data_IF_218252134772
#
_entry.id   IF_218252134772
#
_cell.length_a   1.000
_cell.length_b   1.000
_cell.length_c   1.000
_cell.angle_alpha   90.00
_cell.angle_beta   90.00
_cell.angle_gamma   90.00
#
_symmetry.space_group_name_H-M   'P 1'
#
loop_
_entity.id
_entity.type
_entity.pdbx_description
1 polymer ?
#
# COMPACT_ATOMS: atom_id res chain seq x y z
N UNK A 1 5.13 27.18 -62.03
CA UNK A 1 5.93 26.01 -61.86
C UNK A 1 5.18 25.10 -60.69
N UNK A 2 5.68 23.91 -60.73
CA UNK A 2 4.67 23.05 -59.82
C UNK A 2 6.21 22.86 -58.67
N UNK A 3 6.54 23.22 -57.23
CA UNK A 3 7.93 22.37 -57.00
C UNK A 3 6.88 21.79 -56.00
N UNK A 4 7.60 20.34 -55.92
CA UNK A 4 7.87 19.36 -55.03
C UNK A 4 7.67 19.41 -53.97
N UNK A 5 6.80 18.01 -53.62
CA UNK A 5 6.01 17.64 -52.27
C UNK A 5 7.68 17.30 -51.27
N UNK A 6 7.97 17.66 -50.15
CA UNK A 6 8.66 16.95 -49.27
C UNK A 6 8.07 16.67 -47.91
N UNK A 7 7.58 15.31 -48.26
CA UNK A 7 7.53 13.67 -47.54
C UNK A 7 8.31 13.74 -46.61
N UNK A 8 8.26 14.22 -45.45
CA UNK A 8 8.60 13.97 -44.08
C UNK A 8 8.47 12.91 -43.37
N UNK A 9 9.77 11.87 -43.67
CA UNK A 9 9.55 10.61 -43.32
C UNK A 9 9.38 10.70 -41.87
N UNK A 10 8.52 9.97 -40.88
CA UNK A 10 7.94 9.68 -39.63
C UNK A 10 9.39 8.32 -39.36
N UNK A 11 10.70 8.95 -38.77
CA UNK A 11 11.56 7.88 -38.43
C UNK A 11 11.26 7.65 -36.93
N UNK A 12 10.34 6.44 -36.65
CA UNK A 12 9.53 5.55 -35.93
C UNK A 12 10.69 4.42 -35.02
N UNK A 13 11.95 5.76 -34.17
CA UNK A 13 12.63 5.06 -33.71
C UNK A 13 11.32 3.99 -32.54
N UNK A 14 11.99 2.64 -33.10
CA UNK A 14 10.90 1.56 -32.17
C UNK A 14 11.67 1.42 -31.01
N UNK A 15 11.59 1.79 -29.86
CA UNK A 15 11.89 1.14 -28.50
C UNK A 15 11.11 0.47 -27.96
N UNK A 16 11.97 -0.82 -27.96
CA UNK A 16 11.39 -2.15 -27.48
C UNK A 16 11.17 -1.97 -26.12
N UNK A 17 9.87 -2.77 -25.78
CA UNK A 17 9.83 -2.51 -23.70
C UNK A 17 10.87 -3.26 -23.36
N UNK A 18 11.02 -2.35 -22.57
CA UNK A 18 12.36 -3.16 -21.33
C UNK A 18 11.19 -4.03 -20.95
N UNK A 19 11.45 -5.48 -20.48
CA UNK A 19 10.75 -5.85 -20.31
C UNK A 19 11.81 -6.07 -18.42
N UNK A 20 10.68 -5.41 -17.42
CA UNK A 20 11.07 -5.20 -15.65
C UNK A 20 11.29 -5.91 -15.24
N UNK A 21 10.61 -7.08 -15.81
CA UNK A 21 10.42 -8.40 -14.91
C UNK A 21 11.77 -9.25 -14.85
N UNK A 22 12.89 -9.21 -15.26
CA UNK A 22 14.08 -9.44 -15.43
C UNK A 22 15.05 -9.05 -14.38
N UNK A 23 14.97 -9.93 -13.28
CA UNK A 23 16.07 -9.28 -12.17
C UNK A 23 17.26 -9.14 -12.88
N UNK A 24 17.95 -8.00 -13.31
CA UNK A 24 19.44 -7.55 -13.10
C UNK A 24 19.96 -8.23 -12.04
N UNK A 25 20.92 -9.59 -12.11
CA UNK A 25 21.83 -10.03 -11.12
C UNK A 25 23.16 -9.26 -11.89
N UNK A 26 23.62 -8.93 -11.23
CA UNK A 26 25.01 -8.20 -11.59
C UNK A 26 25.70 -10.16 -11.76
N UNK A 27 26.38 -10.10 -12.56
CA UNK A 27 27.15 -11.08 -13.05
C UNK A 27 28.34 -10.67 -12.53
N UNK A 28 28.91 -11.76 -11.36
CA UNK A 28 30.42 -11.64 -10.36
C UNK A 28 31.49 -11.10 -9.94
N UNK A 29 31.19 -10.99 -8.84
CA UNK A 29 32.41 -10.94 -8.17
C UNK A 29 32.93 -9.41 -7.63
N UNK A 30 32.24 -9.12 -6.23
CA UNK A 30 33.13 -8.33 -4.81
C UNK A 30 31.68 -7.87 -4.28
N UNK A 31 30.90 -8.41 -3.18
CA UNK A 31 29.94 -7.89 -2.78
C UNK A 31 30.90 -7.79 -0.82
N UNK A 32 31.25 -7.21 -0.85
CA UNK A 32 32.37 -7.30 0.29
C UNK A 32 31.20 -6.76 1.84
N UNK A 33 31.02 -8.36 2.00
CA UNK A 33 30.64 -8.38 3.91
C UNK A 33 31.00 -7.33 4.65
N UNK A 34 32.26 -6.53 4.42
CA UNK A 34 32.86 -5.24 5.08
C UNK A 34 31.92 -4.25 4.90
N UNK A 35 31.01 -3.94 3.95
CA UNK A 35 30.89 -3.06 3.19
C UNK A 35 29.68 -2.85 4.22
N UNK A 36 29.06 -4.02 4.27
CA UNK A 36 27.44 -3.82 4.83
C UNK A 36 27.06 -3.62 6.44
N UNK A 37 28.34 -4.35 7.12
CA UNK A 37 28.75 -4.51 8.67
C UNK A 37 29.36 -2.36 8.93
N UNK A 38 29.96 -1.97 8.23
CA UNK A 38 29.84 -0.50 7.97
C UNK A 38 28.86 0.27 7.82
N UNK A 39 27.96 -0.17 6.46
CA UNK A 39 26.75 0.93 6.90
C UNK A 39 25.62 0.53 7.94
N UNK A 40 25.96 -0.64 8.69
CA UNK A 40 24.85 -0.85 9.83
C UNK A 40 25.83 0.11 11.16
N UNK A 41 26.97 -0.07 11.37
CA UNK A 41 28.24 0.47 12.10
C UNK A 41 27.94 2.27 12.62
N UNK A 42 27.17 2.49 11.18
CA UNK A 42 27.46 4.05 10.93
C UNK A 42 25.79 4.66 11.44
N UNK A 43 24.97 3.93 10.88
CA UNK A 43 23.54 4.22 11.55
C UNK A 43 23.64 3.73 12.77
N UNK A 44 24.18 3.02 13.83
CA UNK A 44 24.50 3.11 14.95
C UNK A 44 25.01 3.84 15.40
N UNK A 45 25.60 4.31 15.14
CA UNK A 45 26.43 5.52 15.75
C UNK A 45 26.10 6.81 15.55
N UNK A 46 24.90 6.91 14.37
CA UNK A 46 24.23 8.08 14.62
C UNK A 46 22.79 7.83 15.36
N UNK A 47 22.19 7.43 15.91
CA UNK A 47 21.18 7.01 16.63
C UNK A 47 21.80 7.16 18.49
N UNK A 48 23.25 6.92 19.06
CA UNK A 48 23.13 6.94 19.24
C UNK A 48 24.23 8.25 20.12
N UNK A 49 23.73 9.43 19.33
CA UNK A 49 24.21 10.92 19.71
C UNK A 49 22.66 11.90 19.38
N UNK A 50 21.87 11.51 19.73
CA UNK A 50 21.41 12.52 19.55
C UNK A 50 20.34 12.13 21.35
N UNK A 51 21.37 12.20 22.26
CA UNK A 51 20.86 12.73 23.63
C UNK A 51 20.63 13.79 23.68
N UNK A 52 18.86 14.37 23.67
CA UNK A 52 18.33 15.66 23.50
C UNK A 52 17.60 14.87 25.17
N UNK A 53 17.54 16.13 26.14
CA UNK A 53 17.74 15.82 27.34
C UNK A 53 16.27 16.29 27.99
N UNK A 54 15.09 15.24 28.07
CA UNK A 54 14.02 15.43 28.65
C UNK A 54 13.26 17.01 28.37
N UNK A 55 12.54 16.57 27.39
CA UNK A 55 10.95 17.40 27.23
C UNK A 55 10.08 16.39 27.59
N UNK A 56 9.55 16.19 28.97
CA UNK A 56 8.22 15.36 29.84
C UNK A 56 7.15 16.38 29.31
N UNK A 57 6.83 16.00 27.73
CA UNK A 57 5.64 16.57 27.42
C UNK A 57 4.93 14.96 27.83
N UNK A 58 3.89 15.47 29.43
CA UNK A 58 3.64 15.05 30.27
C UNK A 58 2.21 14.23 28.75
N UNK A 59 1.72 13.13 28.96
CA UNK A 59 1.10 12.24 27.86
C UNK A 59 -0.50 12.58 28.43
N UNK A 60 -0.51 13.30 29.20
CA UNK A 60 -1.80 14.24 29.81
C UNK A 60 -2.82 15.37 28.99
N UNK A 61 -1.10 16.37 29.29
CA UNK A 61 -1.50 17.79 28.36
C UNK A 61 -1.35 17.87 26.34
N UNK A 62 -1.27 16.23 25.91
CA UNK A 62 -2.06 16.52 24.55
C UNK A 62 -3.42 15.92 24.30
N UNK A 63 -3.92 15.64 25.23
CA UNK A 63 -5.56 15.19 24.63
C UNK A 63 -6.40 16.08 25.98
N UNK A 64 -5.82 17.36 25.66
CA UNK A 64 -7.14 18.39 26.21
C UNK A 64 -8.22 18.60 24.83
N UNK A 65 -9.14 17.84 24.53
CA UNK A 65 -10.30 18.01 23.91
C UNK A 65 -10.65 19.64 24.09
N UNK A 66 -10.57 19.93 23.10
CA UNK A 66 -11.54 21.61 23.27
C UNK A 66 -12.45 21.08 22.02
N UNK A 67 -13.86 21.44 22.91
CA UNK A 67 -15.17 20.90 22.45
C UNK A 67 -15.51 21.63 21.21
N UNK A 68 -15.16 22.68 20.82
CA UNK A 68 -15.23 23.71 19.76
C UNK A 68 -14.21 23.40 18.80
N UNK A 69 -13.61 21.86 18.62
CA UNK A 69 -13.18 21.91 17.47
C UNK A 69 -14.16 20.88 16.37
N UNK A 70 -14.72 21.52 15.43
CA UNK A 70 -15.64 20.89 14.98
C UNK A 70 -14.78 19.39 14.12
N UNK A 71 -15.63 18.31 14.14
CA UNK A 71 -15.41 16.60 13.32
C UNK A 71 -14.58 17.21 12.40
N UNK A 72 -13.12 17.14 12.10
CA UNK A 72 -12.37 17.07 10.91
C UNK A 72 -12.82 16.04 10.05
N UNK A 73 -13.67 15.60 10.40
CA UNK A 73 -13.95 13.98 9.55
C UNK A 73 -15.33 14.45 8.33
N UNK A 74 -15.68 15.45 8.38
CA UNK A 74 -16.37 16.40 7.42
C UNK A 74 -15.68 17.23 6.12
N UNK A 75 -14.45 17.49 6.90
CA UNK A 75 -13.40 17.98 5.92
C UNK A 75 -12.75 16.92 4.67
N UNK A 76 -12.89 15.69 4.84
CA UNK A 76 -11.99 15.03 3.85
C UNK A 76 -12.37 14.96 2.94
N UNK A 77 -13.76 15.27 2.57
CA UNK A 77 -14.48 15.09 1.38
C UNK A 77 -14.58 16.11 0.16
N UNK A 78 -14.08 17.50 0.81
CA UNK A 78 -14.11 18.77 -0.43
C UNK A 78 -12.98 19.11 -0.47
N UNK A 79 -11.85 18.83 -0.26
CA UNK A 79 -10.29 18.78 -0.13
C UNK A 79 -9.55 18.22 -1.71
N UNK A 80 -10.21 17.17 -1.94
CA UNK A 80 -9.77 16.15 -3.06
C UNK A 80 -10.01 17.03 -4.62
N UNK A 81 -10.95 18.01 -4.84
CA UNK A 81 -11.31 18.73 -5.71
C UNK A 81 -10.19 20.25 -6.20
N UNK A 82 -10.03 20.43 -4.85
CA UNK A 82 -8.51 21.86 -5.04
C UNK A 82 -8.06 21.78 -6.12
N UNK A 83 -7.81 20.63 -6.74
CA UNK A 83 -6.54 20.44 -7.75
C UNK A 83 -7.01 20.56 -9.06
N UNK A 84 -7.90 21.02 -9.33
CA UNK A 84 -8.59 21.38 -10.66
C UNK A 84 -8.13 23.00 -10.89
N UNK A 85 -7.04 23.22 -10.39
CA UNK A 85 -5.80 24.48 -10.25
C UNK A 85 -5.25 24.08 -12.04
N UNK A 86 -5.08 24.81 -12.76
CA UNK A 86 -4.60 25.21 -13.91
C UNK A 86 -3.06 24.98 -13.35
N UNK A 87 -2.77 23.48 -14.48
CA UNK A 87 -1.24 23.30 -14.26
C UNK A 87 -0.73 24.76 -15.15
N UNK A 88 0.62 24.94 -13.85
CA UNK A 88 1.20 25.92 -13.94
C UNK A 88 1.93 25.94 -15.39
N UNK A 89 1.53 27.10 -16.45
CA UNK A 89 2.09 27.34 -17.74
C UNK A 89 3.57 27.21 -17.79
N UNK A 90 3.79 26.89 -19.32
CA UNK A 90 5.40 26.62 -19.64
C UNK A 90 6.43 27.61 -19.21
N UNK A 91 5.79 28.64 -18.83
CA UNK A 91 6.88 30.20 -18.58
C UNK A 91 6.53 30.30 -16.74
N UNK A 92 5.74 29.76 -16.11
CA UNK A 92 5.72 29.32 -14.49
C UNK A 92 7.46 29.26 -13.79
N UNK A 93 7.37 30.35 -12.82
CA UNK A 93 8.68 30.28 -12.22
C UNK A 93 9.07 28.85 -11.45
N UNK A 94 10.15 28.40 -11.76
CA UNK A 94 10.55 27.18 -11.30
C UNK A 94 10.38 26.88 -9.60
N UNK A 95 10.06 27.86 -9.07
CA UNK A 95 9.24 27.63 -7.91
C UNK A 95 7.63 27.41 -7.92
N UNK A 96 7.09 28.17 -8.50
CA UNK A 96 5.53 27.54 -8.85
C UNK A 96 5.43 26.34 -9.08
N UNK A 97 6.78 25.86 -10.14
CA UNK A 97 6.41 23.97 -10.59
C UNK A 97 6.77 23.71 -9.64
N UNK A 98 7.76 23.65 -8.15
CA UNK A 98 8.44 23.02 -7.13
C UNK A 98 6.91 22.73 -6.20
N UNK A 99 6.07 24.01 -5.65
CA UNK A 99 5.03 24.03 -5.19
C UNK A 99 4.13 23.31 -5.77
N UNK A 100 3.97 23.10 -7.16
CA UNK A 100 2.73 22.48 -7.86
C UNK A 100 3.02 20.95 -7.83
N UNK A 101 4.46 20.48 -7.96
CA UNK A 101 4.44 18.89 -7.59
C UNK A 101 4.65 18.34 -6.42
N UNK A 102 5.09 19.50 -5.85
CA UNK A 102 4.53 19.01 -4.15
C UNK A 102 3.11 18.99 -3.73
N UNK A 103 2.61 19.19 -3.86
CA UNK A 103 1.04 19.66 -3.91
C UNK A 103 0.14 18.33 -4.69
N UNK A 104 0.79 17.98 -5.84
CA UNK A 104 0.76 16.84 -6.81
C UNK A 104 1.22 15.18 -5.83
N UNK A 105 2.33 15.27 -5.01
CA UNK A 105 2.41 14.27 -4.31
C UNK A 105 2.45 14.26 -2.58
N UNK A 106 1.46 15.14 -2.26
CA UNK A 106 0.71 15.00 -0.87
C UNK A 106 -0.53 14.59 -1.30
N UNK A 107 -1.09 14.90 -2.59
CA UNK A 107 -2.55 14.18 -3.10
C UNK A 107 -2.45 13.00 -3.18
N UNK A 108 -1.36 12.47 -4.03
CA UNK A 108 -0.68 11.17 -4.24
C UNK A 108 -0.65 10.06 -3.01
N UNK A 109 0.12 10.78 -2.55
CA UNK A 109 0.28 10.00 -0.91
C UNK A 109 -0.82 9.85 0.28
N UNK A 110 -1.71 10.94 0.06
CA UNK A 110 -3.18 10.93 0.34
C UNK A 110 -4.06 9.72 -0.16
N UNK A 111 -4.21 9.61 -1.45
CA UNK A 111 -4.92 8.63 -1.84
C UNK A 111 -4.24 7.72 -1.77
N UNK A 112 -3.03 7.24 -1.99
CA UNK A 112 -2.50 5.80 -1.92
C UNK A 112 -2.73 5.54 -0.14
N UNK A 113 -2.52 6.11 0.48
CA UNK A 113 -2.80 5.61 1.83
C UNK A 113 -4.49 5.13 2.53
N UNK A 114 -5.30 6.47 1.54
CA UNK A 114 -6.76 5.98 1.25
C UNK A 114 -7.22 4.86 0.71
N UNK A 115 -6.60 4.73 -0.57
CA UNK A 115 -6.76 3.10 -0.83
C UNK A 115 -6.01 2.07 -0.23
N UNK A 116 -4.88 1.84 0.50
CA UNK A 116 -4.06 1.04 1.33
C UNK A 116 -5.15 0.70 2.32
N UNK A 117 -6.05 1.58 3.28
CA UNK A 117 -7.15 1.13 4.20
C UNK A 117 -7.44 1.05 3.39
N UNK A 118 -8.35 1.28 2.90
CA UNK A 118 -9.81 0.87 1.78
C UNK A 118 -9.79 -0.68 1.81
N UNK A 119 -8.27 -1.02 0.66
CA UNK A 119 -8.23 -2.50 0.45
C UNK A 119 -8.10 -3.29 1.91
N UNK A 120 -7.31 -2.72 2.97
CA UNK A 120 -7.33 -3.85 3.75
C UNK A 120 -8.28 -3.88 4.60
N UNK A 121 -9.06 -3.34 4.73
CA UNK A 121 -10.64 -2.98 5.45
C UNK A 121 -11.52 -4.09 4.51
N UNK A 122 -11.23 -4.00 3.07
CA UNK A 122 -11.96 -5.16 1.86
C UNK A 122 -12.11 -6.41 2.46
N UNK A 123 -10.41 -6.55 2.64
CA UNK A 123 -9.65 -7.88 3.29
C UNK A 123 -9.96 -8.40 4.54
N UNK A 124 -10.55 -7.56 5.23
CA UNK A 124 -11.06 -8.04 6.99
C UNK A 124 -12.48 -8.51 6.40
N UNK A 125 -13.22 -7.55 5.62
CA UNK A 125 -14.65 -7.98 5.78
C UNK A 125 -15.01 -9.25 4.68
N UNK A 126 -13.81 -9.58 3.69
CA UNK A 126 -14.02 -11.00 3.20
C UNK A 126 -13.76 -11.86 4.48
N UNK A 127 -12.59 -11.83 5.03
CA UNK A 127 -12.32 -12.83 5.76
C UNK A 127 -13.14 -13.01 6.88
N UNK A 128 -14.36 -12.04 7.27
CA UNK A 128 -15.35 -12.14 8.40
C UNK A 128 -16.70 -13.02 7.41
N UNK A 129 -16.67 -12.85 6.49
CA UNK A 129 -18.02 -13.38 5.29
C UNK A 129 -17.55 -14.57 5.60
N UNK A 130 -15.97 -14.98 5.01
CA UNK A 130 -15.61 -16.21 4.89
C UNK A 130 -15.71 -17.26 6.40
N UNK A 131 -15.42 -16.44 7.42
CA UNK A 131 -15.76 -17.36 9.08
C UNK A 131 -17.08 -17.53 9.22
N UNK A 132 -18.27 -16.62 8.61
CA UNK A 132 -19.60 -16.80 8.75
C UNK A 132 -19.98 -17.98 7.79
N UNK A 133 -19.56 -17.85 6.83
CA UNK A 133 -19.65 -19.16 5.66
C UNK A 133 -19.03 -20.40 6.00
N UNK A 134 -18.17 -20.45 6.31
CA UNK A 134 -17.82 -21.73 6.97
C UNK A 134 -18.33 -22.41 8.27
N UNK A 135 -18.85 -21.22 9.29
CA UNK A 135 -19.78 -21.69 10.51
C UNK A 135 -20.97 -22.03 10.50
N UNK A 136 -21.35 -21.58 9.13
CA UNK A 136 -22.94 -21.83 8.97
C UNK A 136 -22.76 -22.94 8.28
N UNK A 137 -22.13 -23.54 6.77
CA UNK A 137 -21.87 -24.73 6.46
C UNK A 137 -21.38 -25.73 7.75
N UNK A 138 -20.78 -25.78 8.48
CA UNK A 138 -20.08 -26.46 9.91
C UNK A 138 -21.37 -26.91 10.11
N UNK A 139 -22.26 -25.82 11.07
CA UNK A 139 -23.79 -26.26 11.36
C UNK A 139 -24.44 -27.12 10.57
N UNK A 140 -24.98 -26.88 9.68
CA UNK A 140 -25.43 -27.87 8.55
C UNK A 140 -24.99 -28.93 8.42
N UNK A 141 -23.48 -29.11 8.00
CA UNK A 141 -23.19 -30.53 7.82
C UNK A 141 -23.02 -31.47 9.41
N UNK A 142 -23.20 -30.43 10.44
CA UNK A 142 -22.91 -31.32 11.61
C UNK A 142 -24.79 -31.83 12.58
N UNK A 143 -25.46 -30.87 11.49
CA UNK A 143 -27.16 -31.35 11.98
C UNK A 143 -27.47 -32.24 11.06
N UNK A 144 -26.88 -32.64 9.41
CA UNK A 144 -26.83 -33.21 8.92
C UNK A 144 -26.32 -35.04 9.46
N UNK A 145 -25.04 -34.57 9.75
CA UNK A 145 -24.52 -35.73 10.25
C UNK A 145 -25.38 -36.62 11.66
N UNK A 146 -26.00 -35.58 12.37
CA UNK A 146 -26.55 -36.15 13.48
C UNK A 146 -28.16 -37.04 12.93
N UNK A 147 -28.71 -36.68 11.90
CA UNK A 147 -29.52 -36.75 12.03
C UNK A 147 -29.24 -38.59 10.91
N UNK A 148 -28.31 -38.96 10.36
CA UNK A 148 -27.45 -39.54 9.43
C UNK A 148 -27.61 -40.78 10.78
N UNK A 149 -26.72 -40.29 11.96
CA UNK A 149 -26.01 -41.36 13.13
C UNK A 149 -27.77 -41.52 13.41
N UNK A 150 -28.78 -41.07 14.05
CA UNK A 150 -29.50 -41.00 14.00
C UNK A 150 -30.97 -42.32 13.81
N UNK A 151 -30.80 -42.40 12.27
CA UNK A 151 -30.93 -43.33 11.20
C UNK A 151 -29.82 -44.83 11.00
N UNK A 152 -28.85 -44.75 12.36
CA UNK A 152 -28.12 -46.12 12.40
C UNK A 152 -27.45 -45.96 10.68
N UNK A 153 -27.38 -45.02 9.77
CA UNK A 153 -26.40 -44.74 8.72
C UNK A 153 -24.86 -44.37 9.39
N UNK A 154 -23.61 -45.05 8.79
CA UNK A 154 -22.42 -44.46 8.94
C UNK A 154 -22.23 -43.23 8.34
N UNK A 155 -21.74 -42.68 9.08
CA UNK A 155 -20.83 -41.29 8.28
C UNK A 155 -19.03 -41.21 8.44
N UNK A 156 -18.58 -41.13 7.10
CA UNK A 156 -17.30 -40.89 7.43
C UNK A 156 -17.08 -39.69 7.33
N UNK A 157 -16.60 -39.22 8.45
CA UNK A 157 -15.67 -37.60 7.97
C UNK A 157 -14.59 -37.50 7.27
N UNK A 158 -14.41 -36.65 6.54
CA UNK A 158 -13.24 -36.90 5.84
C UNK A 158 -11.97 -36.23 6.35
N UNK A 159 -12.10 -35.08 7.46
CA UNK A 159 -11.60 -34.32 8.51
C UNK A 159 -10.61 -34.78 9.45
N UNK A 160 -10.66 -35.94 10.06
CA UNK A 160 -9.96 -36.31 11.03
C UNK A 160 -8.44 -36.42 10.79
N UNK A 161 -8.11 -36.28 9.76
CA UNK A 161 -6.42 -36.82 9.06
C UNK A 161 -6.44 -35.91 8.24
N UNK A 162 -5.21 -33.98 8.64
CA UNK A 162 -3.96 -33.75 7.31
C UNK A 162 -3.34 -32.90 8.33
N UNK A 163 -2.62 -33.61 9.23
CA UNK A 163 -1.58 -32.00 8.77
C UNK A 163 -1.43 -31.17 8.40
N UNK A 164 -1.41 -29.96 9.57
CA UNK A 164 -0.95 -28.56 8.98
C UNK A 164 0.25 -28.50 8.09
N UNK A 165 0.36 -27.88 7.11
CA UNK A 165 1.44 -27.75 6.51
C UNK A 165 2.47 -26.05 7.63
N UNK A 166 3.28 -26.73 7.70
CA UNK A 166 4.35 -25.59 8.68
C UNK A 166 4.87 -24.90 7.40
N UNK A 167 4.70 -23.82 7.05
CA UNK A 167 5.27 -22.81 6.30
C UNK A 167 6.03 -21.79 7.02
#
# INVERSE_FOLDING_TARGET
>A
MPMEEESSMLSSTSVAPVDMDTPVIPDSADFDLATMQSVVDISAQRAASTSDPQSTLDAADLYTFSPETPMLDSAFGDEEDELIGEAPGPNATEREQIEWKRRQNTLAARKSRKHKSEHQQDLENQVEDLKVEVEKWKTRSQTLEQILRSHGVPFFSLGEGNHSPSW
#
